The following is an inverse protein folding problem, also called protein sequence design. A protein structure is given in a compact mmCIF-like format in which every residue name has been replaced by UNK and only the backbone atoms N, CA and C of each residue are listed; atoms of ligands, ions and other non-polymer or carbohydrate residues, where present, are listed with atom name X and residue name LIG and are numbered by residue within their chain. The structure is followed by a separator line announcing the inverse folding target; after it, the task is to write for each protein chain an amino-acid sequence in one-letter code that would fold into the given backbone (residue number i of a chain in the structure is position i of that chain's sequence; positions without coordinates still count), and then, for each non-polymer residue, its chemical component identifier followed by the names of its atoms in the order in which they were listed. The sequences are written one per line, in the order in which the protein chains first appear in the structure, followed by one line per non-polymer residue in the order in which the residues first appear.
data_IF_108851332725
#
_entry.id   IF_108851332725
#
_cell.length_a   1.000
_cell.length_b   1.000
_cell.length_c   1.000
_cell.angle_alpha   90.00
_cell.angle_beta   90.00
_cell.angle_gamma   90.00
#
_symmetry.space_group_name_H-M   'P 1'
#
loop_
_entity.id
_entity.type
_entity.pdbx_description
1 polymer ?
#
# COMPACT_ATOMS: atom_id res chain seq x y z
N UNK A 1 34.13 29.71 1.73
CA UNK A 1 32.90 28.93 2.20
C UNK A 1 31.52 29.15 1.43
N UNK A 2 31.03 28.46 0.26
CA UNK A 2 29.56 28.68 0.24
C UNK A 2 28.24 28.31 1.21
N UNK A 3 28.14 28.28 2.14
CA UNK A 3 26.83 28.24 2.83
C UNK A 3 26.20 26.78 2.11
N UNK A 4 25.66 27.10 0.79
CA UNK A 4 25.13 26.59 -0.10
C UNK A 4 25.77 25.22 -0.05
N UNK A 5 27.00 24.74 -0.18
CA UNK A 5 26.91 23.17 -0.05
C UNK A 5 26.96 22.59 1.32
N UNK A 6 26.83 23.43 1.98
CA UNK A 6 26.53 22.98 3.55
C UNK A 6 24.98 22.84 3.77
N UNK A 7 24.42 23.18 2.79
CA UNK A 7 22.76 23.27 2.70
C UNK A 7 21.87 22.73 1.38
N UNK A 8 22.73 21.19 1.89
CA UNK A 8 21.78 19.72 0.87
C UNK A 8 20.64 19.91 1.21
N UNK A 9 19.31 20.32 0.60
CA UNK A 9 18.45 19.65 0.79
C UNK A 9 17.97 18.44 1.84
N UNK A 10 17.74 18.72 3.09
CA UNK A 10 17.83 17.87 4.18
C UNK A 10 16.33 16.90 3.89
N UNK A 11 16.24 15.66 3.93
CA UNK A 11 15.03 15.37 4.27
C UNK A 11 14.45 16.20 5.56
N UNK A 12 12.71 16.62 5.48
CA UNK A 12 12.17 17.04 6.63
C UNK A 12 12.42 15.86 7.56
N UNK A 13 12.76 16.07 8.67
CA UNK A 13 13.00 15.12 10.27
C UNK A 13 11.41 14.93 10.40
N UNK A 14 10.36 15.16 10.24
CA UNK A 14 8.63 15.23 9.77
C UNK A 14 8.24 14.44 8.78
N UNK A 15 9.25 13.55 8.15
CA UNK A 15 8.78 12.89 6.92
C UNK A 15 8.07 12.01 7.31
N UNK A 16 6.57 11.66 6.77
CA UNK A 16 5.71 11.14 6.80
C UNK A 16 5.67 9.64 7.31
N UNK A 17 5.52 8.93 7.82
CA UNK A 17 5.24 7.29 7.47
C UNK A 17 3.54 6.87 8.01
N UNK A 18 3.28 5.70 6.80
CA UNK A 18 2.82 5.14 6.39
C UNK A 18 2.69 3.40 6.62
N UNK A 19 1.28 2.87 6.97
CA UNK A 19 1.60 1.90 6.50
C UNK A 19 0.53 1.25 5.60
N UNK A 20 0.83 -0.11 4.77
CA UNK A 20 0.06 -0.28 3.99
C UNK A 20 -0.26 -1.95 3.90
N UNK A 21 -0.86 -2.60 3.32
CA UNK A 21 -1.35 -3.58 2.83
C UNK A 21 -1.29 -4.35 1.29
N UNK A 22 -0.12 -4.65 0.89
CA UNK A 22 -0.16 -5.62 -0.14
C UNK A 22 -1.48 -6.52 -0.12
N UNK A 23 -2.67 -6.40 -0.65
CA UNK A 23 -3.89 -7.71 -0.75
C UNK A 23 -3.06 -8.57 -1.59
N UNK A 24 -3.72 -10.09 -1.21
CA UNK A 24 -3.17 -11.01 -2.77
C UNK A 24 -4.04 -11.78 -1.99
N UNK A 25 -4.69 -12.52 -3.43
CA UNK A 25 -5.38 -13.90 -3.55
C UNK A 25 -4.81 -14.99 -3.85
N UNK A 26 -4.37 -15.97 -2.98
CA UNK A 26 -3.82 -17.29 -2.99
C UNK A 26 -4.53 -18.64 -3.40
N UNK A 27 -4.66 -18.93 -4.47
CA UNK A 27 -5.53 -19.89 -4.54
C UNK A 27 -4.46 -21.06 -5.09
N UNK A 28 -5.06 -22.26 -4.97
CA UNK A 28 -4.51 -23.36 -5.33
C UNK A 28 -4.28 -23.73 -6.91
N UNK A 29 -3.71 -23.66 -7.20
CA UNK A 29 -3.36 -24.09 -8.62
C UNK A 29 -3.55 -22.92 -9.73
N UNK A 30 -3.90 -22.07 -9.11
CA UNK A 30 -3.92 -20.54 -9.97
C UNK A 30 -3.14 -19.56 -9.89
N UNK A 31 -2.81 -18.64 -10.98
CA UNK A 31 -1.55 -17.61 -10.49
C UNK A 31 -2.43 -16.84 -9.15
N UNK A 32 -1.40 -16.49 -8.20
CA UNK A 32 -1.48 -15.09 -7.80
C UNK A 32 -1.92 -13.91 -8.51
N UNK A 33 -3.06 -13.12 -7.44
CA UNK A 33 -3.68 -11.90 -8.16
C UNK A 33 -3.81 -11.31 -7.10
N UNK A 34 -4.00 -10.03 -7.53
CA UNK A 34 -3.39 -8.77 -6.37
C UNK A 34 -5.15 -7.80 -6.79
N UNK A 35 -5.20 -7.20 -5.39
CA UNK A 35 -6.61 -6.45 -4.99
C UNK A 35 -6.17 -5.34 -4.79
N UNK A 36 -6.70 -4.39 -5.62
CA UNK A 36 -6.47 -3.06 -5.86
C UNK A 36 -7.59 -1.87 -5.47
N UNK A 37 -7.57 -0.41 -5.10
CA UNK A 37 -8.54 0.44 -4.42
C UNK A 37 -7.91 1.20 -5.27
N UNK A 38 -8.99 2.06 -5.78
CA UNK A 38 -8.68 3.42 -5.99
C UNK A 38 -8.92 4.52 -5.28
N UNK A 39 -7.58 5.11 -5.59
CA UNK A 39 -7.66 6.87 -4.44
C UNK A 39 -9.08 7.61 -4.27
N UNK A 40 -9.26 8.62 -3.40
CA UNK A 40 -10.09 9.08 -3.50
C UNK A 40 -10.58 10.13 -4.11
N UNK A 41 -9.32 10.77 -4.11
CA UNK A 41 -9.48 12.20 -5.65
C UNK A 41 -9.05 11.52 -6.54
N UNK A 42 -7.95 11.06 -6.97
CA UNK A 42 -7.95 11.09 -8.81
C UNK A 42 -8.45 9.68 -9.22
N UNK A 43 -9.39 8.95 -8.13
CA UNK A 43 -8.94 7.40 -8.78
C UNK A 43 -8.09 6.09 -9.15
N UNK A 44 -7.27 6.93 -9.27
CA UNK A 44 -5.81 5.74 -9.46
C UNK A 44 -5.56 4.84 -8.45
N UNK A 45 -5.67 3.57 -9.29
CA UNK A 45 -4.98 2.44 -8.60
C UNK A 45 -4.10 2.36 -7.80
N UNK A 46 -4.15 1.89 -6.76
CA UNK A 46 -3.27 2.01 -5.55
C UNK A 46 -3.69 0.89 -4.52
N UNK A 47 -3.13 0.39 -3.45
CA UNK A 47 -3.04 -0.44 -2.22
C UNK A 47 -3.52 -0.06 -1.44
N UNK A 48 -3.78 -0.19 -0.24
CA UNK A 48 -5.10 0.37 0.99
C UNK A 48 -4.01 1.30 1.67
N UNK A 49 -4.02 2.00 2.24
CA UNK A 49 -2.89 2.80 3.21
C UNK A 49 -3.45 3.92 3.81
N UNK A 50 -2.31 4.07 5.15
CA UNK A 50 -3.22 4.92 6.12
C UNK A 50 -2.04 5.52 7.39
N UNK A 51 -1.94 6.22 7.82
CA UNK A 51 -1.47 6.51 9.13
C UNK A 51 -1.52 5.46 10.14
N UNK A 52 0.41 5.19 11.06
CA UNK A 52 0.44 4.41 12.40
C UNK A 52 -1.05 4.77 13.17
N UNK A 53 -1.70 4.00 13.92
CA UNK A 53 -2.49 4.32 14.64
C UNK A 53 -2.27 3.53 16.11
N UNK A 54 -2.23 4.60 17.10
CA UNK A 54 -1.59 4.30 18.40
C UNK A 54 -2.50 3.65 18.89
N UNK A 55 -1.31 2.34 19.77
CA UNK A 55 -2.13 1.48 20.16
C UNK A 55 -1.82 0.46 19.43
N UNK A 56 -1.62 0.71 18.12
CA UNK A 56 -1.59 -0.80 17.26
C UNK A 56 -0.17 -1.18 16.77
N UNK A 57 -0.23 -2.22 16.86
CA UNK A 57 1.48 -2.31 15.58
C UNK A 57 0.93 -2.16 14.39
N UNK A 58 2.16 -1.43 13.60
CA UNK A 58 1.98 -1.54 12.28
C UNK A 58 1.86 -2.02 11.50
N UNK A 59 1.39 -3.59 11.42
CA UNK A 59 0.66 -4.49 10.60
C UNK A 59 -0.58 -4.54 11.17
N UNK A 60 -1.25 -4.24 12.26
CA UNK A 60 -2.62 -4.12 12.55
C UNK A 60 -3.09 -2.86 12.24
N UNK A 61 -1.96 -2.19 12.00
CA UNK A 61 -2.99 -0.28 11.73
C UNK A 61 -3.55 -0.36 10.46
N UNK A 62 -2.45 -1.41 9.31
CA UNK A 62 -2.48 -1.60 8.03
C UNK A 62 -3.31 -2.22 7.53
N UNK A 63 -4.10 -3.32 8.56
CA UNK A 63 -4.97 -4.55 8.20
C UNK A 63 -6.17 -3.78 8.37
N UNK A 64 -6.14 -2.74 9.40
CA UNK A 64 -7.25 -2.13 9.62
C UNK A 64 -7.29 -1.19 8.59
N UNK A 65 -6.73 -0.15 8.00
CA UNK A 65 -6.66 0.29 6.75
C UNK A 65 -7.30 -0.71 5.18
N UNK A 66 -7.14 -1.92 5.58
CA UNK A 66 -7.64 -2.70 4.63
C UNK A 66 -8.96 -2.86 4.41
N UNK A 67 -9.21 -3.13 5.63
CA UNK A 67 -11.22 -3.38 6.10
C UNK A 67 -11.69 -1.88 6.07
N UNK A 68 -11.59 -1.03 6.16
CA UNK A 68 -11.37 0.73 5.85
C UNK A 68 -12.09 0.78 4.62
N UNK A 69 -10.82 1.01 3.76
CA UNK A 69 -10.96 1.47 2.29
C UNK A 69 -10.94 0.31 1.39
N UNK A 70 -11.08 -1.23 1.66
CA UNK A 70 -11.23 -1.86 0.96
C UNK A 70 -12.27 -3.32 1.25
N UNK A 71 -12.71 -3.41 2.46
CA UNK A 71 -13.86 -4.11 2.94
C UNK A 71 -12.99 -5.42 3.02
N UNK A 72 -11.50 -5.59 3.02
CA UNK A 72 -10.60 -6.57 2.88
C UNK A 72 -10.11 -7.25 4.42
N UNK A 73 -10.55 -8.38 4.32
CA UNK A 73 -10.27 -9.09 5.56
C UNK A 73 -9.45 -10.57 5.17
N UNK A 74 -8.45 -10.62 6.11
CA UNK A 74 -7.82 -12.21 5.58
C UNK A 74 -6.22 -11.86 7.62
N UNK A 75 -5.60 -12.69 6.67
CA UNK A 75 -4.61 -12.92 7.19
C UNK A 75 -3.12 -12.04 7.10
N UNK A 76 -3.01 -11.24 7.95
CA UNK A 76 -2.05 -10.09 7.91
C UNK A 76 -0.58 -10.90 8.44
N UNK A 77 0.67 -10.75 7.68
CA UNK A 77 2.04 -10.67 7.47
C UNK A 77 2.64 -9.74 8.97
N UNK A 78 2.86 -10.08 9.70
CA UNK A 78 4.09 -9.25 10.90
C UNK A 78 5.39 -8.73 9.99
N UNK A 79 5.95 -9.67 9.12
CA UNK A 79 7.09 -8.61 8.44
C UNK A 79 6.72 -7.76 7.28
N UNK A 80 7.40 -6.85 7.14
CA UNK A 80 7.32 -5.75 6.04
C UNK A 80 7.47 -6.63 4.35
N UNK A 81 6.92 -6.73 3.57
CA UNK A 81 7.89 -6.89 2.20
C UNK A 81 8.68 -6.25 1.71
N UNK A 82 8.67 -4.53 2.40
CA UNK A 82 9.49 -3.47 2.14
C UNK A 82 8.73 -1.78 2.45
N UNK A 83 9.31 -1.47 1.64
CA UNK A 83 8.86 0.23 1.67
C UNK A 83 9.06 1.47 0.51
N UNK A 84 8.64 1.66 0.20
CA UNK A 84 8.13 2.59 -1.32
C UNK A 84 7.47 4.10 -0.78
N UNK A 85 8.18 5.05 -1.70
CA UNK A 85 8.62 6.40 -1.74
C UNK A 85 6.49 6.76 -2.19
N UNK A 86 6.08 7.71 -1.36
CA UNK A 86 4.88 7.77 -1.81
C UNK A 86 4.40 9.37 -1.71
N UNK A 87 4.63 10.46 -2.63
CA UNK A 87 4.16 12.20 -2.95
C UNK A 87 2.96 12.46 -2.29
N UNK A 88 2.88 12.57 -1.20
CA UNK A 88 1.26 13.68 -0.96
C UNK A 88 0.98 14.79 -0.78
N UNK A 89 -0.10 14.83 -1.69
CA UNK A 89 0.45 16.89 -2.10
C UNK A 89 -0.74 17.20 -0.72
N UNK A 90 -0.01 18.24 -0.08
CA UNK A 90 -0.52 19.11 0.87
C UNK A 90 -1.40 20.21 0.05
N UNK A 91 -1.55 21.44 1.10
CA UNK A 91 -1.98 22.57 0.58
C UNK A 91 -0.97 23.65 0.37
N UNK A 92 -0.22 23.83 -0.70
CA UNK A 92 0.64 24.65 -0.76
C UNK A 92 2.11 23.67 -1.36
N UNK A 93 2.24 22.45 -0.99
CA UNK A 93 3.26 21.73 -1.01
C UNK A 93 2.98 20.66 -1.08
N UNK A 94 4.21 19.39 -1.06
CA UNK A 94 4.39 18.00 -1.54
C UNK A 94 5.00 17.59 -0.29
N UNK A 95 4.23 16.25 0.12
CA UNK A 95 5.14 15.62 1.92
C UNK A 95 5.28 14.30 1.21
N UNK A 96 6.90 13.76 1.77
CA UNK A 96 7.34 12.76 1.20
C UNK A 96 6.46 11.57 1.98
N UNK A 97 5.98 10.70 2.22
CA UNK A 97 5.40 9.22 2.83
C UNK A 97 6.53 8.54 2.43
N UNK A 98 7.02 7.86 3.30
CA UNK A 98 7.12 6.47 3.73
C UNK A 98 6.42 5.48 3.96
N UNK A 99 6.22 4.47 2.80
CA UNK A 99 5.25 3.60 2.96
C UNK A 99 5.79 1.98 3.49
N UNK A 100 5.37 1.97 4.29
CA UNK A 100 5.89 0.06 4.68
C UNK A 100 4.54 -0.68 4.68
N UNK A 101 4.49 -2.00 3.45
CA UNK A 101 3.98 -2.35 3.12
C UNK A 101 3.72 -3.65 3.91
N UNK A 102 2.93 -4.22 4.55
CA UNK A 102 2.85 -5.99 4.82
C UNK A 102 1.94 -6.50 3.95
N UNK A 103 1.79 -7.88 3.97
CA UNK A 103 1.42 -8.96 2.82
C UNK A 103 -0.09 -9.33 3.78
N UNK A 104 -1.03 -9.28 2.73
CA UNK A 104 -2.90 -9.59 3.34
C UNK A 104 -3.10 -10.59 2.78
N UNK A 105 -2.89 -11.68 2.98
CA UNK A 105 -3.83 -13.16 2.27
C UNK A 105 -5.55 -12.76 2.75
N UNK A 106 -5.89 -12.07 1.33
CA UNK A 106 -7.29 -11.93 1.20
C UNK A 106 -8.33 -13.06 1.98
N UNK A 107 -9.35 -13.25 2.61
CA UNK A 107 -10.32 -14.42 2.80
C UNK A 107 -11.50 -13.33 2.78
N UNK A 108 -12.16 -12.63 2.17
CA UNK A 108 -12.97 -12.22 1.75
C UNK A 108 -12.85 -10.97 1.84
N UNK A 109 -14.18 -10.08 1.02
CA UNK A 109 -14.37 -9.00 0.93
C UNK A 109 -15.56 -8.61 1.59
N UNK A 110 -15.89 -7.71 2.39
CA UNK A 110 -17.52 -7.08 3.06
C UNK A 110 -17.86 -6.45 2.03
N UNK A 111 -19.20 -6.73 2.09
CA UNK A 111 -20.15 -5.70 1.02
C UNK A 111 -20.24 -4.40 1.83
N UNK A 112 -19.89 -4.17 3.09
CA UNK A 112 -20.52 -3.06 3.73
C UNK A 112 -19.18 -2.49 4.23
N UNK A 113 -18.35 -1.53 3.84
CA UNK A 113 -16.99 -0.89 4.48
C UNK A 113 -17.26 0.61 4.70
N UNK A 114 -16.60 1.16 5.51
CA UNK A 114 -16.49 2.20 5.83
C UNK A 114 -16.41 3.41 4.26
N UNK A 115 -15.12 3.21 3.25
CA UNK A 115 -15.18 4.28 2.28
C UNK A 115 -15.62 3.45 1.05
N UNK A 116 -16.79 2.53 1.05
CA UNK A 116 -17.12 1.86 0.03
C UNK A 116 -17.84 2.58 -1.14
N UNK A 117 -18.23 3.62 -0.41
CA UNK A 117 -18.96 4.63 -1.92
C UNK A 117 -17.86 5.75 -2.48
N UNK A 118 -16.91 5.34 -1.82
CA UNK A 118 -15.67 6.26 -2.76
C UNK A 118 -14.58 5.59 -3.12
N UNK A 119 -14.44 4.48 -3.22
CA UNK A 119 -13.64 3.56 -3.96
C UNK A 119 -13.74 2.74 -4.46
N UNK A 120 -13.20 2.45 -5.33
CA UNK A 120 -13.42 1.33 -6.51
C UNK A 120 -12.82 -0.31 -6.24
N UNK A 121 -12.97 -1.23 -6.23
CA UNK A 121 -11.67 -2.54 -5.14
C UNK A 121 -12.35 -3.23 -6.66
N UNK A 122 -11.31 -3.78 -6.97
CA UNK A 122 -10.91 -4.71 -7.79
C UNK A 122 -9.80 -5.83 -8.06
N UNK A 123 -9.81 -6.66 -8.30
CA UNK A 123 -9.07 -8.01 -8.73
C UNK A 123 -8.11 -7.95 -9.99
N UNK A 124 -6.73 -7.85 -10.08
CA UNK A 124 -5.80 -7.85 -11.30
C UNK A 124 -4.82 -9.23 -11.23
N UNK A 125 -4.58 -9.68 -12.12
CA UNK A 125 -3.28 -10.18 -12.56
C UNK A 125 -2.27 -9.75 -11.90
N UNK A 126 -0.83 -10.48 -11.67
CA UNK A 126 0.27 -9.73 -10.99
C UNK A 126 0.89 -8.45 -11.99
N UNK A 127 0.86 -8.93 -13.39
CA UNK A 127 1.73 -7.68 -14.74
C UNK A 127 0.42 -6.67 -14.41
N UNK A 128 -0.76 -6.88 -14.15
CA UNK A 128 -1.95 -5.69 -14.31
C UNK A 128 -1.84 -4.89 -13.45
N UNK A 129 -1.56 -5.52 -12.49
CA UNK A 129 -1.53 -4.53 -11.46
C UNK A 129 -0.45 -3.70 -10.62
N UNK A 130 0.97 -4.40 -11.41
CA UNK A 130 2.11 -3.89 -11.75
C UNK A 130 1.95 -2.65 -12.56
N UNK A 131 1.56 -2.91 -13.56
CA UNK A 131 1.22 -1.85 -14.70
C UNK A 131 0.53 -0.36 -14.29
N UNK A 132 -0.48 -0.84 -13.66
CA UNK A 132 -1.43 0.79 -12.91
C UNK A 132 -1.16 1.13 -11.90
N UNK A 133 -0.09 0.57 -10.93
CA UNK A 133 -0.20 1.10 -9.74
C UNK A 133 1.08 2.58 -10.59
N UNK A 134 1.35 3.53 -9.79
CA UNK A 134 2.11 4.67 -10.17
C UNK A 134 3.52 4.49 -9.48
N UNK A 135 3.46 4.25 -8.30
CA UNK A 135 4.95 4.26 -7.45
C UNK A 135 5.59 3.12 -8.10
N UNK A 136 6.97 3.78 -8.28
CA UNK A 136 8.01 2.49 -9.05
C UNK A 136 8.45 1.73 -7.70
N UNK A 137 8.35 2.07 -6.87
CA UNK A 137 8.46 1.05 -5.30
C UNK A 137 7.76 -0.23 -4.82
N UNK A 138 6.22 0.48 -5.41
CA UNK A 138 5.41 -0.05 -5.00
C UNK A 138 5.27 -1.69 -6.45
N UNK A 139 5.68 -0.84 -7.58
CA UNK A 139 5.72 -2.24 -8.56
C UNK A 139 6.67 -3.21 -8.21
N UNK A 140 7.83 -2.66 -7.66
CA UNK A 140 8.87 -3.44 -7.20
C UNK A 140 8.65 -4.34 -6.38
N UNK A 141 7.78 -4.08 -5.16
CA UNK A 141 7.17 -5.02 -4.24
C UNK A 141 6.61 -6.27 -4.64
N UNK A 142 5.70 -5.79 -5.49
CA UNK A 142 4.39 -6.35 -6.00
C UNK A 142 4.61 -7.53 -7.07
N UNK A 143 5.90 -7.01 -7.71
CA UNK A 143 6.77 -8.02 -8.79
C UNK A 143 7.33 -9.27 -7.76
N UNK A 144 7.95 -8.54 -6.42
CA UNK A 144 9.38 -9.46 -5.90
C UNK A 144 8.10 -10.25 -4.92
N UNK A 145 7.29 -10.09 -4.69
CA UNK A 145 6.51 -10.54 -3.61
C UNK A 145 5.60 -11.92 -4.39
N UNK A 146 4.83 -11.51 -5.92
CA UNK A 146 4.51 -12.55 -6.59
C UNK A 146 5.71 -13.61 -6.77
N UNK A 147 7.04 -13.34 -7.01
CA UNK A 147 7.67 -14.11 -7.33
C UNK A 147 7.74 -15.37 -5.81
N UNK A 148 8.07 -14.96 -4.85
CA UNK A 148 8.30 -15.23 -3.75
C UNK A 148 7.38 -16.52 -3.38
N UNK A 149 6.14 -16.26 -3.79
CA UNK A 149 5.06 -17.25 -3.86
C UNK A 149 4.89 -18.05 -4.71
N UNK A 150 5.37 -17.79 -5.87
CA UNK A 150 5.10 -18.63 -7.36
C UNK A 150 5.43 -20.49 -6.71
N UNK A 151 4.80 -21.51 -6.95
CA UNK A 151 5.05 -22.30 -6.89
C UNK A 151 4.62 -23.24 -6.17
N UNK A 152 3.79 -22.18 -5.37
CA UNK A 152 3.00 -22.82 -4.16
C UNK A 152 1.50 -23.45 -4.49
#
# INVERSE_FOLDING_TARGET
MSSFSDTLPSIPESQLEQVAVLPVLIERGKPVRIVLITTRDSGRWTIPKGNPIKGLQPYEAAAREALEEGGLVGKVGKEALGVYDFWKRRTGHWELAKVRVFPLLVEAQLQDFKERDVRKVQVFDVDDAEENVLEPGLKTIIRNYAKSVEGW
#
